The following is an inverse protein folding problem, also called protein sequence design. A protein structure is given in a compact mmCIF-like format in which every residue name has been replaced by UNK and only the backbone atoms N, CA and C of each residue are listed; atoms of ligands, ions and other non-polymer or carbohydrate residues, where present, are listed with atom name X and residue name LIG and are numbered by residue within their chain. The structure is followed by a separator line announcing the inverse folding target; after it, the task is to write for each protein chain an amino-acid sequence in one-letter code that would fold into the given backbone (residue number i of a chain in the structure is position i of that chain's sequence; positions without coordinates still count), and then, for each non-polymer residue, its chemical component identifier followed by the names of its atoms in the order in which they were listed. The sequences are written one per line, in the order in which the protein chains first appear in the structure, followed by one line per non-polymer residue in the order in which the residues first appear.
data_IF_468936410778
#
_entry.id   IF_468936410778
#
_cell.length_a   1.000
_cell.length_b   1.000
_cell.length_c   1.000
_cell.angle_alpha   90.00
_cell.angle_beta   90.00
_cell.angle_gamma   90.00
#
_symmetry.space_group_name_H-M   'P 1'
#
loop_
_entity.id
_entity.type
_entity.pdbx_description
1 polymer ?
#
# COMPACT_ATOMS: atom_id res chain seq x y z
N UNK A 1 -29.91 57.84 11.42
CA UNK A 1 -30.56 57.73 10.46
C UNK A 1 -28.98 57.51 9.70
N UNK A 2 -28.80 56.41 9.19
CA UNK A 2 -29.13 54.81 9.23
C UNK A 2 -28.07 53.89 8.74
N UNK A 3 -28.53 52.41 9.36
CA UNK A 3 -27.45 51.17 9.10
C UNK A 3 -27.50 50.99 7.65
N UNK A 4 -26.43 50.21 7.32
CA UNK A 4 -26.30 49.81 5.51
C UNK A 4 -26.87 47.81 6.11
N UNK A 5 -27.74 47.76 5.20
CA UNK A 5 -28.36 46.08 5.46
C UNK A 5 -27.68 45.21 5.68
N UNK A 6 -28.60 43.80 6.44
CA UNK A 6 -27.56 42.77 6.60
C UNK A 6 -27.81 41.45 5.69
N UNK A 7 -27.06 40.50 5.55
CA UNK A 7 -27.26 39.53 5.27
C UNK A 7 -26.80 38.65 4.04
N UNK A 8 -25.47 37.81 3.76
CA UNK A 8 -25.91 36.52 3.98
C UNK A 8 -24.47 36.14 4.21
N UNK A 9 -24.78 35.29 5.30
CA UNK A 9 -23.23 34.43 5.65
C UNK A 9 -23.30 33.32 4.50
N UNK A 10 -21.58 33.05 4.32
CA UNK A 10 -20.96 32.31 3.90
C UNK A 10 -20.16 31.78 4.41
N UNK A 11 -19.37 31.41 5.69
CA UNK A 11 -18.68 31.33 6.25
C UNK A 11 -19.04 30.12 7.67
N UNK A 12 -19.81 29.10 7.80
CA UNK A 12 -19.83 28.49 8.86
C UNK A 12 -20.35 26.93 8.59
N UNK A 13 -19.63 26.30 7.70
CA UNK A 13 -19.92 24.84 7.24
C UNK A 13 -18.74 24.27 7.09
N UNK A 14 -17.33 24.64 7.60
CA UNK A 14 -16.28 23.80 6.86
C UNK A 14 -15.13 23.66 8.04
N UNK A 15 -15.70 24.40 9.54
CA UNK A 15 -14.39 23.98 9.97
C UNK A 15 -15.27 23.46 11.40
N UNK A 16 -16.72 22.35 11.56
CA UNK A 16 -17.07 21.11 12.27
C UNK A 16 -17.12 20.18 12.18
N UNK A 17 -16.63 19.53 10.93
CA UNK A 17 -16.58 18.22 10.52
C UNK A 17 -14.88 17.99 11.11
N UNK A 18 -13.88 18.99 11.24
CA UNK A 18 -12.27 18.35 12.29
C UNK A 18 -12.37 18.63 13.22
N UNK A 19 -13.66 19.54 14.31
CA UNK A 19 -13.42 19.62 15.64
C UNK A 19 -13.56 18.33 16.86
N UNK A 20 -14.64 17.27 16.03
CA UNK A 20 -14.54 16.76 16.79
C UNK A 20 -14.05 14.93 16.89
N UNK A 21 -12.88 15.21 16.12
CA UNK A 21 -11.72 14.26 16.26
C UNK A 21 -10.87 14.25 17.01
N UNK A 22 -10.67 15.27 18.24
CA UNK A 22 -9.50 15.75 19.32
C UNK A 22 -10.32 14.87 20.65
N UNK A 23 -9.64 14.26 21.18
CA UNK A 23 -9.18 13.39 22.67
C UNK A 23 -9.85 11.93 22.77
N UNK A 24 -9.26 10.73 22.15
CA UNK A 24 -8.89 10.15 22.39
C UNK A 24 -7.90 9.14 21.26
N UNK A 25 -6.90 8.96 21.70
CA UNK A 25 -6.21 7.49 20.88
C UNK A 25 -6.83 6.31 20.01
N UNK A 26 -7.31 7.10 19.19
CA UNK A 26 -8.10 5.86 18.00
C UNK A 26 -7.38 5.61 17.50
N UNK A 27 -7.06 4.06 17.56
CA UNK A 27 -6.83 2.97 16.90
C UNK A 27 -7.41 3.47 15.63
N UNK A 28 -7.11 3.63 14.44
CA UNK A 28 -7.90 3.17 13.36
C UNK A 28 -7.68 1.75 13.11
N UNK A 29 -8.62 0.51 13.19
CA UNK A 29 -8.64 -0.53 12.51
C UNK A 29 -9.44 -1.13 11.80
N UNK A 30 -9.65 -1.73 10.61
CA UNK A 30 -10.30 -2.26 9.76
C UNK A 30 -10.74 -1.04 9.02
N UNK A 31 -9.94 -0.39 8.80
CA UNK A 31 -10.33 0.88 7.02
C UNK A 31 -10.08 0.42 6.09
N UNK A 32 -10.90 0.42 5.02
CA UNK A 32 -10.84 -0.06 3.80
C UNK A 32 -10.88 1.53 3.24
N UNK A 33 -9.97 1.99 2.64
CA UNK A 33 -10.27 3.11 1.26
C UNK A 33 -9.64 2.81 0.23
N UNK A 34 -10.87 3.18 -0.99
CA UNK A 34 -10.13 3.57 -2.06
C UNK A 34 -10.00 4.86 -2.29
N UNK A 35 -8.57 4.95 -3.12
CA UNK A 35 -8.52 6.24 -3.40
C UNK A 35 -8.33 5.88 -5.03
N UNK A 36 -9.33 6.40 -5.87
CA UNK A 36 -9.57 6.24 -7.23
C UNK A 36 -10.07 7.25 -7.94
N UNK A 37 -9.31 8.53 -8.72
CA UNK A 37 -10.01 9.76 -9.53
C UNK A 37 -10.96 9.30 -10.75
N UNK A 38 -10.44 8.21 -11.52
CA UNK A 38 -11.87 7.89 -12.35
C UNK A 38 -13.87 7.70 -11.45
N UNK A 39 -13.66 7.60 -10.48
CA UNK A 39 -15.10 7.69 -9.52
C UNK A 39 -15.80 8.61 -9.42
N UNK A 40 -15.67 10.09 -10.17
CA UNK A 40 -16.23 11.31 -9.67
C UNK A 40 -17.62 11.57 -9.85
N UNK A 41 -18.82 11.36 -9.21
CA UNK A 41 -20.04 11.28 -9.63
C UNK A 41 -20.50 12.29 -10.46
N UNK A 42 -20.94 12.36 -11.70
CA UNK A 42 -21.85 13.92 -12.21
C UNK A 42 -23.16 13.41 -11.41
N UNK A 43 -23.17 14.72 -10.53
CA UNK A 43 -24.31 15.16 -9.89
C UNK A 43 -24.89 16.15 -10.62
N UNK A 44 -25.85 16.38 -11.64
CA UNK A 44 -25.95 17.40 -12.50
C UNK A 44 -27.50 17.61 -11.75
N UNK A 45 -27.63 18.92 -11.08
CA UNK A 45 -28.62 19.28 -10.89
C UNK A 45 -30.32 18.83 -11.31
N UNK A 46 -31.31 18.41 -11.13
CA UNK A 46 -32.34 17.83 -11.84
C UNK A 46 -33.37 17.37 -10.90
N UNK A 47 -34.29 17.96 -10.38
CA UNK A 47 -35.68 17.08 -9.43
C UNK A 47 -36.53 16.35 -10.48
N UNK A 48 -36.90 15.34 -10.20
CA UNK A 48 -38.08 14.55 -10.52
C UNK A 48 -38.12 13.49 -9.69
N UNK A 49 -39.24 13.48 -9.07
CA UNK A 49 -39.70 11.87 -8.46
C UNK A 49 -40.21 10.96 -9.17
N UNK A 50 -39.27 9.89 -9.38
CA UNK A 50 -39.78 8.61 -10.48
C UNK A 50 -39.53 7.60 -10.03
N UNK A 51 -40.98 7.02 -9.64
CA UNK A 51 -40.90 5.27 -9.56
C UNK A 51 -39.97 4.72 -10.07
N UNK A 52 -38.93 3.31 -9.75
CA UNK A 52 -38.57 2.32 -11.19
C UNK A 52 -38.60 1.11 -10.43
N UNK A 53 -39.65 0.67 -11.13
CA UNK A 53 -39.48 -1.04 -11.32
C UNK A 53 -38.38 -1.94 -11.47
N UNK A 54 -38.03 -2.56 -10.75
CA UNK A 54 -36.65 -3.79 -10.80
C UNK A 54 -37.40 -4.86 -11.71
N UNK A 55 -36.34 -5.02 -12.79
CA UNK A 55 -36.86 -6.11 -13.85
C UNK A 55 -35.31 -5.37 -14.87
N UNK A 56 -34.21 -6.37 -14.71
CA UNK A 56 -33.57 -6.97 -15.91
C UNK A 56 -33.16 -8.41 -16.06
N UNK A 57 -32.74 -9.03 -16.68
CA UNK A 57 -32.48 -10.56 -16.95
C UNK A 57 -31.29 -10.99 -16.59
N UNK A 58 -31.12 -11.70 -15.37
CA UNK A 58 -30.39 -12.56 -14.90
C UNK A 58 -29.42 -13.44 -16.88
N UNK A 59 -28.28 -13.71 -17.12
CA UNK A 59 -27.41 -14.08 -17.93
C UNK A 59 -27.13 -15.13 -17.20
N UNK A 60 -27.24 -16.41 -18.02
CA UNK A 60 -27.36 -18.04 -17.32
C UNK A 60 -25.78 -18.14 -17.17
N UNK A 61 -25.20 -18.56 -15.59
CA UNK A 61 -24.05 -19.05 -15.41
C UNK A 61 -23.03 -20.45 -16.24
N UNK A 62 -22.67 -20.31 -17.39
CA UNK A 62 -21.61 -21.11 -17.57
C UNK A 62 -20.64 -21.69 -16.45
N UNK A 63 -20.98 -23.02 -15.81
CA UNK A 63 -20.18 -23.60 -14.54
C UNK A 63 -18.90 -23.55 -14.91
N UNK A 64 -18.35 -22.55 -14.77
CA UNK A 64 -16.89 -22.64 -14.91
C UNK A 64 -16.36 -23.85 -13.80
N UNK A 65 -15.42 -24.43 -13.71
CA UNK A 65 -14.75 -25.69 -12.64
C UNK A 65 -14.03 -24.89 -11.52
N UNK A 66 -14.98 -24.99 -10.77
CA UNK A 66 -14.05 -24.60 -9.22
C UNK A 66 -13.19 -25.04 -8.49
N UNK A 67 -11.92 -25.18 -9.71
CA UNK A 67 -10.59 -25.04 -8.63
C UNK A 67 -10.77 -24.18 -7.47
N UNK A 68 -11.08 -25.43 -6.01
CA UNK A 68 -11.13 -24.97 -4.44
C UNK A 68 -11.05 -23.40 -4.26
N UNK A 69 -12.14 -22.43 -4.37
CA UNK A 69 -11.69 -21.04 -4.41
C UNK A 69 -11.09 -20.77 -2.81
N UNK A 70 -9.36 -20.44 -2.85
CA UNK A 70 -8.92 -19.93 -1.38
C UNK A 70 -9.44 -18.80 -1.24
N UNK A 71 -10.92 -18.75 -0.02
CA UNK A 71 -11.08 -18.14 0.53
C UNK A 71 -10.20 -17.19 1.55
N UNK A 72 -9.49 -16.04 0.91
CA UNK A 72 -8.48 -15.36 1.85
C UNK A 72 -9.33 -14.80 2.89
N UNK A 73 -9.42 -15.14 4.32
CA UNK A 73 -9.28 -13.96 5.30
C UNK A 73 -7.98 -13.39 5.03
N UNK A 74 -7.93 -12.06 5.17
CA UNK A 74 -6.50 -11.54 4.63
C UNK A 74 -5.91 -11.31 6.13
N UNK A 75 -6.36 -11.30 7.05
CA UNK A 75 -5.51 -11.87 8.75
C UNK A 75 -5.10 -12.95 8.51
N UNK A 76 -5.16 -13.81 8.14
CA UNK A 76 -4.29 -15.80 7.73
C UNK A 76 -4.08 -15.61 6.75
N UNK A 77 -3.95 -14.44 5.33
CA UNK A 77 -3.46 -14.90 4.19
C UNK A 77 -2.13 -15.56 4.06
N UNK A 78 -0.86 -15.42 5.10
CA UNK A 78 0.55 -16.04 4.82
C UNK A 78 0.27 -17.32 5.15
N UNK A 79 -0.62 -17.79 6.06
CA UNK A 79 -0.52 -19.04 6.64
C UNK A 79 -1.87 -19.99 6.41
N UNK A 80 -2.29 -19.52 5.35
CA UNK A 80 -3.37 -20.31 4.54
C UNK A 80 -2.38 -21.54 3.56
N UNK A 81 -3.38 -22.21 3.74
CA UNK A 81 -2.20 -23.84 2.34
C UNK A 81 -2.23 -23.03 1.25
N UNK A 82 -3.45 -22.64 0.93
CA UNK A 82 -3.19 -21.77 -1.02
C UNK A 82 -2.23 -21.00 -0.78
N UNK A 83 -1.62 -20.16 0.39
CA UNK A 83 -0.67 -18.52 0.46
C UNK A 83 0.59 -19.82 0.65
N UNK A 84 1.07 -21.08 0.49
CA UNK A 84 2.44 -21.64 0.67
C UNK A 84 3.18 -21.20 -0.11
N UNK A 85 4.58 -20.57 0.08
CA UNK A 85 5.61 -20.74 -0.69
C UNK A 85 4.81 -19.74 -1.93
N UNK A 86 5.39 -19.86 -2.88
CA UNK A 86 5.13 -18.82 -4.38
C UNK A 86 3.82 -18.94 -4.80
N UNK A 87 2.30 -19.60 -3.63
CA UNK A 87 1.19 -19.49 -4.02
C UNK A 87 0.65 -17.62 -3.29
N UNK A 88 1.57 -17.31 -2.36
CA UNK A 88 1.07 -16.19 -1.80
C UNK A 88 0.28 -15.35 -2.48
N UNK A 89 0.50 -14.84 -4.00
CA UNK A 89 0.01 -13.62 -4.81
C UNK A 89 -1.34 -14.46 -5.02
N UNK A 90 -1.77 -15.84 -5.04
CA UNK A 90 -3.11 -16.03 -5.17
C UNK A 90 -4.18 -15.56 -3.80
N UNK A 91 -3.71 -15.00 -2.87
CA UNK A 91 -4.34 -14.13 -1.75
C UNK A 91 -4.19 -12.50 -2.25
N UNK A 92 -3.45 -12.03 -2.92
CA UNK A 92 -3.76 -10.65 -3.35
C UNK A 92 -5.65 -10.17 -3.79
N UNK A 93 -5.76 -8.55 -2.44
CA UNK A 93 -6.69 -8.59 -2.85
C UNK A 93 -6.61 -6.58 -3.20
N UNK A 94 -7.70 -6.41 -3.59
CA UNK A 94 -8.04 -4.80 -4.20
C UNK A 94 -7.39 -4.34 -5.43
N UNK A 95 -6.69 -3.37 -5.86
CA UNK A 95 -6.15 -2.80 -6.74
C UNK A 95 -4.97 -4.07 -7.69
N UNK A 96 -4.40 -4.09 -6.39
CA UNK A 96 -3.02 -4.57 -6.40
C UNK A 96 -3.34 -6.34 -6.75
N UNK A 97 -4.32 -7.03 -6.60
CA UNK A 97 -5.09 -8.59 -7.12
C UNK A 97 -4.06 -9.26 -8.04
N UNK A 98 -3.60 -8.43 -9.58
CA UNK A 98 -2.95 -9.08 -10.24
C UNK A 98 -1.63 -9.26 -10.16
N UNK A 99 -0.95 -9.20 -8.77
CA UNK A 99 0.27 -9.06 -8.51
C UNK A 99 0.59 -10.62 -8.38
N UNK A 100 2.05 -10.99 -8.93
CA UNK A 100 2.31 -12.46 -8.57
C UNK A 100 4.13 -12.05 -8.39
N UNK A 101 4.83 -10.87 -7.98
CA UNK A 101 5.48 -10.48 -7.70
C UNK A 101 7.11 -11.70 -8.21
N UNK A 102 7.73 -12.17 -7.88
CA UNK A 102 8.96 -13.64 -8.33
C UNK A 102 8.02 -14.66 -8.14
N UNK A 103 7.21 -14.98 -8.53
CA UNK A 103 6.50 -15.80 -8.19
C UNK A 103 7.12 -17.04 -9.43
N UNK A 104 7.58 -16.77 -10.70
CA UNK A 104 8.08 -17.46 -11.84
C UNK A 104 9.31 -17.55 -11.48
N UNK A 105 10.28 -16.62 -10.95
CA UNK A 105 11.81 -16.67 -10.84
C UNK A 105 12.51 -17.80 -9.88
N UNK A 106 13.57 -17.66 -9.65
CA UNK A 106 14.07 -18.66 -8.50
C UNK A 106 13.46 -18.50 -7.05
N UNK A 107 14.30 -18.99 -6.23
CA UNK A 107 14.54 -18.36 -4.82
C UNK A 107 15.99 -17.61 -4.61
N UNK A 108 16.16 -16.54 -3.42
CA UNK A 108 17.60 -15.98 -3.65
C UNK A 108 17.39 -16.11 -2.12
N UNK A 109 18.17 -16.84 -1.39
CA UNK A 109 18.31 -16.89 0.20
C UNK A 109 19.50 -15.76 0.52
N UNK A 110 19.01 -14.64 1.88
CA UNK A 110 19.68 -13.67 2.43
C UNK A 110 20.15 -14.68 3.36
N UNK A 111 21.79 -14.74 3.64
CA UNK A 111 22.45 -15.17 4.46
C UNK A 111 23.23 -14.07 5.42
N UNK A 112 23.45 -13.00 5.08
CA UNK A 112 24.04 -12.11 5.40
C UNK A 112 23.26 -10.90 5.70
N UNK A 113 23.60 -10.25 7.10
CA UNK A 113 22.45 -9.28 7.10
C UNK A 113 23.71 -7.94 6.99
N UNK A 114 24.52 -7.94 6.31
CA UNK A 114 25.29 -6.56 5.97
C UNK A 114 24.83 -6.06 4.78
N UNK A 115 24.86 -4.76 4.91
CA UNK A 115 25.09 -4.11 3.91
C UNK A 115 26.34 -3.23 3.08
N UNK A 116 26.40 -3.36 1.43
CA UNK A 116 27.27 -2.61 0.77
C UNK A 116 26.48 -2.02 -0.08
N UNK A 117 26.84 -0.62 -0.33
CA UNK A 117 25.24 -0.42 -1.44
C UNK A 117 26.07 -0.20 -2.63
N UNK A 118 27.47 0.13 -2.92
CA UNK A 118 28.22 0.16 -3.97
C UNK A 118 29.05 -1.56 -4.17
N UNK A 119 29.23 -2.67 -3.42
CA UNK A 119 29.76 -3.92 -3.52
C UNK A 119 29.22 -5.04 -2.76
N UNK A 120 27.40 -4.97 -3.35
CA UNK A 120 27.03 -5.91 -2.44
C UNK A 120 27.39 -7.46 -2.45
N UNK A 121 27.60 -7.86 -1.32
CA UNK A 121 28.12 -9.35 -1.10
C UNK A 121 27.46 -10.41 -1.48
N UNK A 122 27.71 -11.79 -2.17
CA UNK A 122 27.11 -12.59 -2.13
C UNK A 122 26.02 -13.07 -0.43
N UNK A 123 24.90 -13.37 -0.43
CA UNK A 123 24.10 -13.31 0.57
C UNK A 123 23.60 -12.34 1.19
N UNK A 124 23.82 -11.31 0.99
CA UNK A 124 22.90 -10.04 1.11
C UNK A 124 21.77 -9.89 0.91
N UNK A 125 20.78 -8.86 1.41
CA UNK A 125 19.78 -8.33 0.54
C UNK A 125 19.86 -7.51 -0.35
N UNK A 126 20.52 -6.98 -0.64
CA UNK A 126 20.57 -6.19 -1.63
C UNK A 126 21.66 -6.83 -3.25
N UNK A 127 22.79 -7.98 -2.75
CA UNK A 127 22.88 -8.93 -3.65
C UNK A 127 21.97 -9.22 -4.56
N UNK A 128 20.91 -9.99 -3.46
CA UNK A 128 19.66 -10.75 -4.06
C UNK A 128 18.60 -9.89 -4.75
N UNK A 129 18.63 -8.87 -4.28
CA UNK A 129 17.71 -7.83 -5.27
C UNK A 129 18.38 -7.92 -6.58
N UNK A 130 19.34 -7.33 -6.98
CA UNK A 130 20.13 -7.33 -8.01
C UNK A 130 19.79 -8.64 -8.71
N UNK A 131 20.36 -10.04 -7.78
CA UNK A 131 20.61 -11.03 -8.52
C UNK A 131 18.90 -11.25 -9.33
N UNK A 132 18.04 -10.89 -9.03
CA UNK A 132 16.57 -11.13 -8.77
C UNK A 132 16.08 -10.17 -9.91
N UNK A 133 16.61 -9.31 -10.13
CA UNK A 133 16.39 -8.51 -10.96
C UNK A 133 17.23 -8.76 -12.57
N UNK A 134 18.09 -9.80 -12.58
CA UNK A 134 18.59 -10.51 -13.84
C UNK A 134 18.58 -11.52 -14.08
N UNK A 135 17.49 -12.21 -13.15
CA UNK A 135 16.89 -13.78 -13.04
C UNK A 135 15.61 -13.61 -14.44
N UNK A 136 15.70 -14.92 -15.29
CA UNK A 136 14.20 -14.95 -16.24
C UNK A 136 13.00 -14.74 -14.88
N UNK A 137 12.06 -14.24 -15.26
CA UNK A 137 11.00 -14.32 -14.01
C UNK A 137 10.64 -13.44 -12.75
N UNK A 138 12.39 -12.46 -12.70
CA UNK A 138 12.45 -12.06 -11.62
C UNK A 138 13.36 -13.24 -9.99
N UNK A 139 12.38 -12.86 -9.22
CA UNK A 139 12.72 -13.63 -7.42
C UNK A 139 12.51 -13.31 -6.49
N UNK A 140 12.39 -14.38 -5.59
CA UNK A 140 11.62 -14.69 -4.29
C UNK A 140 12.80 -14.93 -3.29
N UNK A 141 12.85 -13.58 -2.66
CA UNK A 141 14.03 -13.56 -1.83
C UNK A 141 13.28 -13.78 -0.45
N UNK A 142 13.90 -14.55 0.15
CA UNK A 142 13.53 -15.12 1.79
C UNK A 142 14.73 -15.14 2.36
N UNK A 143 14.24 -15.57 3.52
CA UNK A 143 15.33 -15.43 4.79
C UNK A 143 15.90 -16.68 5.57
N UNK A 144 17.50 -16.97 5.92
CA UNK A 144 17.58 -17.98 6.37
C UNK A 144 17.09 -17.92 7.86
N UNK A 145 17.56 -16.97 8.63
CA UNK A 145 16.89 -16.82 10.05
C UNK A 145 16.67 -15.57 10.52
N UNK A 146 16.10 -15.51 11.43
CA UNK A 146 15.59 -14.01 11.93
C UNK A 146 17.17 -13.33 12.02
N UNK A 147 17.36 -12.26 11.72
CA UNK A 147 18.37 -10.86 11.51
C UNK A 147 17.70 -9.60 11.18
N UNK A 148 18.58 -8.61 11.67
CA UNK A 148 18.33 -7.03 11.72
C UNK A 148 19.24 -6.42 10.47
N UNK A 149 18.94 -6.53 9.02
CA UNK A 149 19.64 -5.77 7.97
C UNK A 149 19.64 -4.43 8.24
N UNK A 150 21.14 -3.61 8.99
CA UNK A 150 20.93 -2.30 8.65
C UNK A 150 21.98 -2.00 7.64
N UNK A 151 20.98 -1.08 6.91
CA UNK A 151 21.26 -0.30 5.46
C UNK A 151 22.02 1.10 5.59
N UNK A 152 22.81 1.03 4.78
CA UNK A 152 23.98 1.80 4.48
C UNK A 152 23.11 3.30 3.99
N UNK A 153 22.66 2.79 2.55
CA UNK A 153 21.80 3.44 1.65
C UNK A 153 20.40 2.85 1.67
N UNK A 154 19.15 3.93 0.91
CA UNK A 154 18.14 3.04 0.55
C UNK A 154 18.49 1.76 -0.39
N UNK A 155 17.31 1.08 -0.17
CA UNK A 155 17.36 -0.28 -1.26
C UNK A 155 16.47 -0.41 -2.56
N UNK A 156 16.97 0.03 -3.53
CA UNK A 156 16.08 0.20 -4.98
C UNK A 156 15.19 -1.18 -5.40
N UNK A 157 14.56 -1.57 -4.92
CA UNK A 157 13.77 -2.62 -5.75
C UNK A 157 13.60 -3.22 -6.91
N UNK A 158 13.84 -3.85 -7.51
CA UNK A 158 13.50 -4.07 -8.80
C UNK A 158 12.06 -5.22 -9.20
N UNK A 159 11.53 -4.56 -10.30
CA UNK A 159 10.46 -5.60 -11.28
C UNK A 159 10.31 -7.07 -10.60
N UNK A 160 9.18 -7.61 -10.58
CA UNK A 160 9.12 -8.94 -10.32
C UNK A 160 9.88 -9.59 -9.14
N UNK A 161 9.73 -8.98 -8.04
CA UNK A 161 10.45 -9.20 -6.90
C UNK A 161 9.63 -9.40 -5.76
N UNK A 162 9.64 -10.48 -4.90
CA UNK A 162 9.05 -10.59 -3.90
C UNK A 162 10.11 -10.62 -2.46
N UNK A 163 9.82 -9.78 -1.60
CA UNK A 163 10.49 -10.29 -0.54
C UNK A 163 9.81 -10.49 0.41
N UNK A 164 10.00 -11.57 1.36
CA UNK A 164 9.12 -12.39 2.29
C UNK A 164 10.05 -12.64 3.17
N UNK A 165 9.21 -12.16 4.34
CA UNK A 165 9.98 -12.88 5.96
C UNK A 165 8.95 -13.42 6.61
N UNK A 166 8.13 -14.33 5.80
CA UNK A 166 7.16 -15.08 6.92
C UNK A 166 7.93 -16.26 7.63
N UNK A 167 8.98 -16.93 7.11
CA UNK A 167 9.67 -18.03 7.87
C UNK A 167 10.72 -17.47 9.34
N UNK A 168 11.14 -15.83 9.13
CA UNK A 168 11.70 -15.24 9.88
C UNK A 168 11.49 -13.95 10.10
N UNK A 169 12.21 -14.03 11.93
CA UNK A 169 12.02 -12.18 12.13
C UNK A 169 13.12 -11.57 11.59
N UNK A 170 12.31 -10.56 10.57
CA UNK A 170 13.42 -9.73 9.97
C UNK A 170 12.96 -8.57 10.05
N UNK A 171 14.02 -7.53 10.12
CA UNK A 171 14.08 -6.10 10.98
C UNK A 171 15.07 -5.04 9.89
N UNK A 172 14.45 -4.53 8.88
CA UNK A 172 15.26 -4.12 8.40
C UNK A 172 15.43 -2.30 8.99
N UNK A 173 16.10 -1.72 9.04
CA UNK A 173 16.79 -0.47 10.21
C UNK A 173 17.71 0.61 9.24
N UNK A 174 17.65 1.61 9.77
CA UNK A 174 18.11 3.07 9.33
C UNK A 174 17.42 3.47 8.14
N UNK A 175 17.46 2.71 6.75
CA UNK A 175 17.31 3.82 5.29
C UNK A 175 16.14 2.52 4.95
N UNK A 176 15.04 3.45 4.26
CA UNK A 176 14.03 3.18 3.48
C UNK A 176 14.21 1.94 2.33
N UNK A 177 13.12 1.88 1.47
CA UNK A 177 12.86 0.64 0.47
C UNK A 177 12.25 1.73 -0.49
N UNK A 178 12.61 1.73 -1.85
CA UNK A 178 11.95 2.29 -2.90
C UNK A 178 12.12 1.36 -3.97
N UNK A 179 10.67 2.11 -4.34
CA UNK A 179 9.81 1.29 -5.17
C UNK A 179 9.87 2.26 -6.85
N UNK A 180 10.82 2.27 -7.48
CA UNK A 180 10.77 3.56 -8.88
C UNK A 180 10.47 2.66 -10.15
N UNK A 181 9.61 3.26 -10.82
CA UNK A 181 8.89 2.95 -12.07
C UNK A 181 9.20 1.22 -12.46
N UNK A 182 8.91 0.48 -11.24
CA UNK A 182 9.04 -0.91 -11.23
C UNK A 182 7.56 -1.34 -11.79
N UNK A 183 7.91 -2.41 -11.77
CA UNK A 183 6.61 -3.10 -11.54
C UNK A 183 6.49 -4.57 -11.10
N UNK A 184 5.02 -5.06 -10.36
CA UNK A 184 4.54 -6.80 -9.85
C UNK A 184 5.84 -6.98 -8.85
N UNK A 185 5.47 -5.90 -7.52
CA UNK A 185 6.15 -6.54 -6.16
C UNK A 185 5.77 -6.77 -5.12
N UNK A 186 5.99 -7.42 -4.10
CA UNK A 186 5.67 -7.72 -2.85
C UNK A 186 6.82 -7.87 -1.99
N UNK A 187 6.22 -7.10 -0.85
CA UNK A 187 6.91 -7.38 0.28
C UNK A 187 5.70 -7.50 1.14
N UNK A 188 6.27 -8.69 2.11
CA UNK A 188 5.38 -9.48 2.96
C UNK A 188 6.15 -9.84 4.12
N UNK A 189 5.60 -9.92 5.29
CA UNK A 189 6.39 -9.98 6.92
C UNK A 189 7.58 -9.74 6.90
N UNK A 190 7.82 -8.39 6.71
CA UNK A 190 9.25 -7.78 7.22
C UNK A 190 8.97 -6.64 8.23
N UNK A 191 9.67 -6.17 9.13
CA UNK A 191 9.81 -4.77 9.75
C UNK A 191 10.95 -3.85 9.07
N UNK A 192 10.45 -2.77 8.97
CA UNK A 192 10.98 -1.66 8.37
C UNK A 192 11.07 -0.52 9.46
N UNK A 193 12.25 0.10 10.16
CA UNK A 193 12.33 1.20 11.11
C UNK A 193 13.57 1.90 10.29
N UNK A 194 12.99 3.04 9.97
CA UNK A 194 13.73 4.60 9.75
C UNK A 194 14.63 5.30 10.95
N UNK A 195 15.80 6.06 10.34
CA UNK A 195 15.84 7.03 11.27
C UNK A 195 15.79 8.72 10.91
N UNK A 196 14.80 8.54 10.43
CA UNK A 196 14.20 9.93 9.77
C UNK A 196 14.45 10.80 8.70
N UNK A 197 14.83 9.90 7.88
CA UNK A 197 16.09 10.68 6.44
C UNK A 197 15.18 10.78 5.49
N UNK A 198 14.21 9.28 5.42
CA UNK A 198 13.63 9.55 4.37
C UNK A 198 12.07 8.82 4.39
N UNK A 199 11.26 8.88 3.25
CA UNK A 199 10.31 7.82 3.46
C UNK A 199 10.50 6.30 3.64
N UNK A 200 9.78 5.48 4.43
CA UNK A 200 10.30 4.13 4.59
C UNK A 200 9.97 3.28 3.26
N UNK A 201 8.92 3.57 3.27
CA UNK A 201 8.59 3.07 1.65
C UNK A 201 7.79 3.54 0.65
N UNK A 202 8.85 3.96 -0.39
CA UNK A 202 8.35 5.05 -0.89
C UNK A 202 8.09 4.65 -2.73
N UNK A 203 6.73 4.66 -3.09
CA UNK A 203 6.53 4.10 -4.53
C UNK A 203 6.04 5.41 -5.52
N UNK A 204 6.78 5.67 -6.23
CA UNK A 204 6.88 6.18 -6.99
C UNK A 204 7.63 6.01 -8.59
N UNK A 205 6.91 7.14 -9.97
CA UNK A 205 7.50 7.36 -10.88
C UNK A 205 6.69 6.17 -11.70
N UNK A 206 5.55 6.31 -11.73
CA UNK A 206 4.97 4.82 -12.82
C UNK A 206 5.21 3.79 -11.96
N UNK A 207 5.49 3.61 -10.75
CA UNK A 207 5.48 1.93 -10.04
C UNK A 207 3.70 1.18 -10.06
N UNK A 208 3.78 0.13 -9.88
CA UNK A 208 2.51 -0.43 -10.77
C UNK A 208 2.49 -1.92 -10.44
N UNK A 209 1.21 -2.48 -9.82
CA UNK A 209 0.79 -4.04 -9.17
C UNK A 209 2.09 -3.62 -8.10
N UNK A 210 1.96 -3.10 -6.50
CA UNK A 210 2.54 -3.10 -5.29
C UNK A 210 2.05 -4.07 -4.31
N UNK A 211 1.95 -5.10 -3.82
CA UNK A 211 1.11 -5.53 -2.68
C UNK A 211 2.34 -5.39 -1.41
N UNK A 212 1.93 -4.43 -0.35
CA UNK A 212 2.40 -4.48 0.68
C UNK A 212 1.59 -5.11 1.91
N UNK A 213 1.71 -6.33 2.23
CA UNK A 213 1.25 -7.02 3.29
C UNK A 213 1.81 -7.44 4.90
N UNK A 214 1.06 -7.15 5.81
CA UNK A 214 2.05 -7.84 6.77
C UNK A 214 3.31 -7.24 7.50
N UNK A 215 3.12 -5.76 7.15
CA UNK A 215 4.69 -5.03 6.87
C UNK A 215 4.17 -4.50 8.57
N UNK A 216 5.40 -4.38 9.44
CA UNK A 216 5.28 -3.48 10.42
C UNK A 216 5.97 -2.03 10.12
N UNK A 217 6.02 -1.36 10.00
CA UNK A 217 6.58 0.13 9.74
C UNK A 217 6.78 0.87 11.38
N UNK A 218 7.77 1.09 11.34
CA UNK A 218 8.33 2.04 12.75
C UNK A 218 8.87 3.48 12.16
N UNK A 219 8.55 4.70 12.92
CA UNK A 219 9.82 5.60 12.75
C UNK A 219 9.74 6.30 11.86
N UNK A 220 8.83 6.63 10.59
CA UNK A 220 9.49 7.13 9.17
C UNK A 220 9.54 8.56 9.82
N UNK A 221 10.46 8.85 8.84
CA UNK A 221 11.25 10.19 8.86
C UNK A 221 10.29 11.75 8.33
N UNK A 222 9.68 10.84 7.13
CA UNK A 222 8.96 12.11 6.04
C UNK A 222 7.75 11.44 5.46
N UNK A 223 7.39 9.72 6.31
CA UNK A 223 6.56 9.34 6.23
C UNK A 223 6.68 7.81 5.95
N UNK A 224 5.78 6.61 6.43
CA UNK A 224 5.61 5.63 6.59
C UNK A 224 5.98 4.64 5.13
N UNK A 225 4.34 5.23 4.27
CA UNK A 225 4.24 4.60 3.37
C UNK A 225 3.69 6.12 1.88
N UNK A 226 4.51 5.89 0.63
CA UNK A 226 4.38 7.04 0.12
C UNK A 226 3.64 6.56 -1.51
N UNK A 227 2.56 6.94 -1.92
CA UNK A 227 2.87 6.44 -3.67
C UNK A 227 2.30 7.86 -4.60
N UNK A 228 2.73 7.70 -4.90
CA UNK A 228 3.07 8.72 -5.67
C UNK A 228 3.32 8.79 -7.51
N UNK A 229 3.53 10.05 -7.96
CA UNK A 229 4.26 10.37 -9.58
C UNK A 229 3.53 9.27 -10.43
N UNK A 230 2.18 8.98 -10.76
CA UNK A 230 1.71 8.31 -11.86
C UNK A 230 1.81 6.92 -11.13
N UNK A 231 1.81 6.44 -10.05
CA UNK A 231 2.19 4.69 -8.86
C UNK A 231 0.30 4.80 -8.95
N UNK A 232 0.05 3.30 -9.44
CA UNK A 232 -1.13 3.02 -9.45
C UNK A 232 -0.89 1.32 -9.60
N UNK A 233 -2.29 0.89 -8.76
CA UNK A 233 -2.38 -0.47 -8.65
C UNK A 233 -1.40 -1.50 -7.22
N UNK A 234 -1.79 -0.56 -6.42
CA UNK A 234 -1.44 -0.77 -4.86
C UNK A 234 -2.30 -0.99 -4.07
N UNK A 235 -2.01 -2.19 -3.48
CA UNK A 235 -2.52 -2.44 -2.08
C UNK A 235 -1.77 -2.32 -0.82
N UNK A 236 -1.89 -2.13 -0.02
CA UNK A 236 -1.19 -1.51 1.69
C UNK A 236 -2.30 -2.64 2.48
N UNK A 237 -2.24 -3.69 2.86
CA UNK A 237 -2.97 -4.43 3.17
C UNK A 237 -2.19 -5.49 4.73
N UNK A 238 -3.22 -5.14 6.38
CA UNK A 238 -2.53 -6.39 7.00
C UNK A 238 -1.59 -5.65 7.96
N UNK A 239 -1.06 -4.57 7.23
CA UNK A 239 0.50 -3.64 7.92
C UNK A 239 -0.12 -3.26 9.21
N UNK A 240 1.17 -3.44 10.50
CA UNK A 240 1.12 -2.07 11.14
C UNK A 240 1.82 -0.83 11.51
N UNK A 241 1.35 0.46 11.41
CA UNK A 241 2.04 1.24 11.02
C UNK A 241 1.89 2.43 11.97
N UNK A 242 2.83 2.53 13.02
CA UNK A 242 3.21 3.03 13.91
C UNK A 242 4.18 4.30 13.75
N UNK A 243 3.69 5.80 13.53
CA UNK A 243 4.54 6.75 13.79
C UNK A 243 3.62 8.06 14.33
N UNK A 244 4.67 8.78 14.86
CA UNK A 244 3.93 10.25 15.87
C UNK A 244 3.82 10.98 14.86
N UNK A 245 4.20 10.95 13.05
CA UNK A 245 3.78 12.70 12.56
C UNK A 245 2.75 12.20 11.65
N UNK A 246 3.64 11.41 9.69
CA UNK A 246 3.02 11.40 9.21
C UNK A 246 3.19 9.83 8.56
N UNK A 247 2.21 9.18 8.06
CA UNK A 247 1.72 7.79 8.14
C UNK A 247 1.70 7.02 6.39
N UNK A 248 0.56 7.74 5.41
CA UNK A 248 0.57 7.20 4.44
C UNK A 248 0.27 8.70 3.09
N UNK A 249 1.02 8.96 2.45
CA UNK A 249 0.34 10.05 1.57
C UNK A 249 0.21 8.81 0.37
N UNK A 250 -0.70 9.64 -0.50
CA UNK A 250 -1.13 9.03 -1.29
C UNK A 250 -1.27 10.31 -2.44
N UNK A 251 -0.20 10.49 -3.64
CA UNK A 251 -0.29 11.80 -4.57
C UNK A 251 0.17 12.80 -3.51
N UNK A 252 1.51 13.12 -4.12
CA UNK A 252 2.30 13.97 -3.28
C UNK A 252 1.99 15.35 -3.87
N UNK A 253 1.00 15.97 -4.72
CA UNK A 253 0.66 17.32 -5.40
C UNK A 253 -0.51 17.41 -5.92
N UNK A 254 -1.53 18.11 -5.43
CA UNK A 254 -2.49 18.54 -6.48
C UNK A 254 -2.42 18.84 -7.82
N UNK A 255 -1.00 19.55 -8.30
CA UNK A 255 -1.13 19.77 -9.16
C UNK A 255 -0.28 19.20 -9.82
N UNK A 256 0.12 17.16 -9.98
CA UNK A 256 0.46 16.63 -10.29
C UNK A 256 0.10 15.83 -11.29
N UNK A 257 -0.80 16.23 -12.40
CA UNK A 257 -1.64 15.63 -12.93
C UNK A 257 -1.19 13.97 -13.27
N UNK A 258 -0.04 13.40 -13.26
CA UNK A 258 0.52 12.26 -13.17
C UNK A 258 -0.74 11.02 -12.18
N UNK A 259 -0.83 12.34 -11.32
CA UNK A 259 -1.70 10.93 -9.86
C UNK A 259 -3.05 11.04 -10.22
N UNK A 260 -3.40 11.36 -11.26
CA UNK A 260 -5.18 11.32 -12.11
C UNK A 260 -5.28 9.63 -12.41
N UNK A 261 -4.04 8.89 -12.22
CA UNK A 261 -4.05 7.00 -12.52
C UNK A 261 -4.51 6.50 -11.38
N UNK A 262 -3.89 7.06 -10.11
CA UNK A 262 -4.06 6.64 -8.96
C UNK A 262 -4.67 6.08 -8.14
N UNK A 263 -4.91 4.31 -7.83
CA UNK A 263 -5.17 3.54 -7.35
C UNK A 263 -4.52 2.89 -6.22
N UNK A 264 -5.25 2.89 -5.66
CA UNK A 264 -4.68 2.79 -4.30
C UNK A 264 -5.97 1.78 -3.01
N UNK A 265 -5.30 0.85 -2.86
CA UNK A 265 -6.39 -0.38 -1.80
C UNK A 265 -5.68 -0.33 -0.33
N UNK A 266 -5.98 0.88 0.76
CA UNK A 266 -5.47 0.44 2.34
C UNK A 266 -6.70 -0.04 2.95
N UNK A 267 -6.35 -1.49 3.28
CA UNK A 267 -7.65 -2.46 3.88
C UNK A 267 -7.03 -3.29 5.05
N UNK A 268 -7.62 -3.14 6.36
CA UNK A 268 -7.10 -4.04 7.44
C UNK A 268 -5.78 -3.80 7.96
N UNK A 269 -5.42 -2.05 7.84
CA UNK A 269 -3.75 -1.85 8.27
C UNK A 269 -4.31 -1.26 9.66
N UNK A 270 -3.55 -1.41 10.69
CA UNK A 270 -3.61 -0.54 12.31
C UNK A 270 -2.35 0.44 11.94
N UNK A 271 -3.08 1.96 12.29
CA UNK A 271 -2.68 2.77 12.39
C UNK A 271 -2.42 2.87 13.73
N UNK A 272 -1.31 3.17 14.16
CA UNK A 272 -0.95 3.46 15.79
C UNK A 272 -0.38 4.80 16.10
N UNK A 273 -0.41 5.29 16.76
CA UNK A 273 0.31 6.72 17.34
C UNK A 273 -0.05 7.95 15.94
N UNK A 274 0.02 7.25 15.30
CA UNK A 274 0.12 8.38 13.85
C UNK A 274 -0.65 9.85 13.79
N UNK A 275 -0.01 10.44 13.43
CA UNK A 275 -0.18 12.15 14.10
C UNK A 275 -1.30 12.40 12.79
N UNK A 276 -1.31 11.94 11.69
CA UNK A 276 -1.95 12.56 10.37
C UNK A 276 -1.35 11.41 9.26
N UNK A 277 -2.58 12.01 8.04
CA UNK A 277 -2.40 10.92 7.06
C UNK A 277 -2.74 9.49 7.10
N UNK A 278 -4.08 9.33 7.23
CA UNK A 278 -4.58 7.92 8.01
C UNK A 278 -5.49 7.08 6.55
N UNK A 279 -5.60 7.20 5.49
CA UNK A 279 -4.30 7.85 4.39
C UNK A 279 -4.51 9.15 4.68
N UNK A 280 -3.60 9.95 3.61
CA UNK A 280 -4.14 11.63 3.11
C UNK A 280 -3.99 11.18 0.91
N UNK A 281 -4.94 11.17 1.12
CA UNK A 281 -5.34 11.59 -0.74
C UNK A 281 -5.37 12.82 -0.93
N UNK A 282 -4.73 12.71 -2.42
CA UNK A 282 -4.95 13.77 -3.14
C UNK A 282 -5.26 12.91 -4.56
N UNK A 283 -6.12 13.97 -4.95
CA UNK A 283 -7.08 14.10 -6.44
C UNK A 283 -8.00 12.68 -6.29
N UNK A 284 -8.63 12.56 -5.10
CA UNK A 284 -10.35 12.57 -5.21
C UNK A 284 -10.62 11.06 -4.55
N UNK A 285 -12.09 11.50 -4.02
CA UNK A 285 -12.97 10.24 -3.17
C UNK A 285 -12.76 9.08 -2.35
N UNK A 286 -12.95 9.23 -1.49
CA UNK A 286 -12.57 8.14 -0.18
C UNK A 286 -14.11 7.47 -0.62
N UNK A 287 -13.95 6.14 -0.80
CA UNK A 287 -14.80 5.21 -0.66
C UNK A 287 -14.83 4.17 0.58
N UNK A 288 -15.45 4.46 1.51
CA UNK A 288 -15.57 3.92 2.87
C UNK A 288 -16.65 2.66 2.89
N UNK A 289 -16.75 1.49 3.06
CA UNK A 289 -17.65 0.94 3.02
C UNK A 289 -17.82 0.06 4.82
#
# INVERSE_FOLDING_TARGET
IGAPPPGRALSDSFNQACHQARLSFTVIRNLLVHCNPHKASSRSSGGEEGNYHSSSPLLPRKKLKQVGSCVADGTKCQFLPCAKWKKLPRCAVGFASSVTGGAAGPYFTVTDPSDDPLSPRPGTLRHAIEAAGKSPGGGWIRFDRAMTVVLEDRVWIGSNTTIDGRQANVTIVHKGLVLYGLENVILVNIKVVTTGASDTIHIFQGARRVWIDHVTIEEGGLGLVTVAGGSTDVTVSNCYLKDRKFSMLLGASDLDPSDKILRVTVYRNWFDSSGERMPHCRQDQYQYN
#
